data_IF_048878452100
#
_entry.id   IF_048878452100
#
_cell.length_a   1.000
_cell.length_b   1.000
_cell.length_c   1.000
_cell.angle_alpha   90.00
_cell.angle_beta   90.00
_cell.angle_gamma   90.00
#
_symmetry.space_group_name_H-M   'P 1'
#
loop_
_entity.id
_entity.type
_entity.pdbx_description
1 polymer ?
#
# COMPACT_ATOMS: atom_id res chain seq x y z
N UNK A 1 15.44 2.20 -27.45
CA UNK A 1 16.05 3.18 -26.65
C UNK A 1 14.67 4.11 -26.93
N UNK A 2 14.40 4.32 -25.26
CA UNK A 2 13.25 5.08 -25.12
C UNK A 2 13.32 6.48 -24.32
N UNK A 3 13.55 7.37 -24.77
CA UNK A 3 13.38 8.95 -24.41
C UNK A 3 12.27 9.19 -23.52
N UNK A 4 12.71 8.34 -22.12
CA UNK A 4 11.78 9.21 -21.23
C UNK A 4 11.78 10.91 -21.14
N UNK A 5 10.69 11.48 -21.18
CA UNK A 5 10.43 13.07 -21.63
C UNK A 5 11.20 13.95 -20.33
N UNK A 6 11.99 14.93 -20.48
CA UNK A 6 12.29 15.36 -19.56
C UNK A 6 11.47 16.17 -18.19
N UNK A 7 12.00 15.78 -16.90
CA UNK A 7 10.70 16.29 -16.13
C UNK A 7 10.40 18.05 -16.03
N UNK A 8 10.91 18.64 -16.75
CA UNK A 8 10.67 20.16 -17.24
C UNK A 8 9.36 19.88 -17.61
N UNK A 9 9.11 19.41 -18.77
CA UNK A 9 8.05 19.19 -20.02
C UNK A 9 6.42 18.52 -19.28
N UNK A 10 6.75 18.14 -17.96
CA UNK A 10 5.27 17.28 -17.60
C UNK A 10 4.47 18.17 -16.99
N UNK A 11 3.19 18.27 -17.48
CA UNK A 11 2.17 18.96 -16.88
C UNK A 11 2.06 18.99 -15.40
N UNK A 12 1.29 19.70 -14.75
CA UNK A 12 0.78 19.90 -13.63
C UNK A 12 0.13 18.78 -13.02
N UNK A 13 -0.66 17.93 -14.12
CA UNK A 13 -1.23 16.68 -13.63
C UNK A 13 -0.37 15.43 -13.49
N UNK A 14 0.28 15.50 -14.63
CA UNK A 14 1.80 14.09 -14.41
C UNK A 14 2.51 14.25 -13.34
N UNK A 15 3.23 15.66 -12.73
CA UNK A 15 4.08 15.50 -11.98
C UNK A 15 2.80 15.55 -10.75
N UNK A 16 1.83 15.39 -10.58
CA UNK A 16 1.09 15.33 -9.39
C UNK A 16 0.62 13.37 -9.41
N UNK A 17 0.48 12.75 -10.74
CA UNK A 17 0.64 11.48 -10.31
C UNK A 17 2.12 11.19 -9.81
N UNK A 18 3.08 11.45 -10.61
CA UNK A 18 4.56 11.08 -10.07
C UNK A 18 4.84 11.49 -8.88
N UNK A 19 4.70 12.06 -8.11
CA UNK A 19 4.46 11.96 -6.42
C UNK A 19 3.82 11.54 -5.89
N UNK A 20 2.61 10.97 -6.37
CA UNK A 20 2.49 10.36 -5.60
C UNK A 20 2.71 8.52 -5.49
N UNK A 21 3.38 8.65 -6.95
CA UNK A 21 3.71 6.89 -7.20
C UNK A 21 4.88 7.25 -6.74
N UNK A 22 5.60 8.27 -5.91
CA UNK A 22 6.79 7.71 -5.08
C UNK A 22 6.48 7.40 -3.63
N UNK A 23 5.44 7.21 -3.26
CA UNK A 23 4.87 6.56 -2.39
C UNK A 23 3.68 5.49 -2.50
N UNK A 24 3.86 4.75 -3.34
CA UNK A 24 3.24 3.85 -4.09
C UNK A 24 3.03 2.65 -3.05
N UNK A 25 4.27 1.88 -2.25
CA UNK A 25 3.77 0.99 -1.50
C UNK A 25 2.72 1.31 -0.03
N UNK A 26 2.77 2.72 0.47
CA UNK A 26 1.57 3.15 1.23
C UNK A 26 0.34 2.44 0.39
N UNK A 27 0.14 3.24 -0.87
CA UNK A 27 -1.28 2.54 -1.75
C UNK A 27 -1.22 1.28 -1.63
N UNK A 28 -0.67 0.79 -2.62
CA UNK A 28 -0.21 -0.51 -2.35
C UNK A 28 -0.79 -1.55 -1.01
N UNK A 29 -0.21 -1.12 0.06
CA UNK A 29 -0.28 -2.16 1.39
C UNK A 29 -2.12 -1.34 1.77
N UNK A 30 -2.78 -0.37 1.67
CA UNK A 30 -4.47 -0.25 1.67
C UNK A 30 -5.14 -1.30 0.77
N UNK A 31 -4.51 -1.07 -0.71
CA UNK A 31 -4.89 -1.57 -1.44
C UNK A 31 -5.12 -3.21 -1.04
N UNK A 32 -4.05 -4.18 -0.67
CA UNK A 32 -3.99 -5.52 0.07
C UNK A 32 -5.10 -5.52 0.76
N UNK A 33 -4.79 -4.84 2.13
CA UNK A 33 -5.83 -4.73 3.23
C UNK A 33 -7.29 -4.58 2.87
N UNK A 34 -7.62 -4.04 2.18
CA UNK A 34 -9.33 -3.93 1.39
C UNK A 34 -9.34 -5.62 0.70
N UNK A 35 -8.44 -5.69 -0.44
CA UNK A 35 -8.53 -7.19 -1.32
C UNK A 35 -9.35 -8.24 -0.32
N UNK A 36 -7.83 -8.39 1.07
CA UNK A 36 -7.82 -9.76 1.34
C UNK A 36 -9.08 -9.38 2.66
N UNK A 37 -9.39 -8.27 3.04
CA UNK A 37 -10.71 -7.72 4.22
C UNK A 37 -12.15 -8.39 3.33
N UNK A 38 -12.08 -7.95 2.12
CA UNK A 38 -13.41 -8.31 1.29
C UNK A 38 -13.38 -9.39 0.95
N UNK A 39 -12.17 -10.18 0.37
CA UNK A 39 -12.22 -11.63 0.14
C UNK A 39 -12.43 -12.47 1.24
N UNK A 40 -11.61 -12.28 2.86
CA UNK A 40 -11.68 -13.19 3.75
C UNK A 40 -13.29 -12.60 3.75
N UNK A 41 -13.98 -11.66 4.34
CA UNK A 41 -15.63 -11.45 4.42
C UNK A 41 -16.79 -12.15 3.38
N UNK A 42 -16.22 -12.33 2.25
CA UNK A 42 -17.32 -12.24 1.53
C UNK A 42 -17.09 -13.19 0.12
N UNK A 43 -16.03 -13.57 0.28
CA UNK A 43 -15.13 -14.65 -1.02
C UNK A 43 -15.32 -14.07 -2.06
N UNK A 44 -15.46 -12.53 -2.22
CA UNK A 44 -15.19 -11.17 -3.37
C UNK A 44 -14.08 -11.41 -4.22
N UNK A 45 -13.97 -11.95 -5.20
CA UNK A 45 -12.13 -11.84 -5.81
C UNK A 45 -12.02 -10.91 -6.95
N UNK A 46 -13.54 -9.94 -7.36
CA UNK A 46 -13.39 -8.88 -8.25
C UNK A 46 -13.63 -7.87 -7.58
N UNK A 47 -13.01 -6.81 -8.01
CA UNK A 47 -13.14 -5.26 -7.76
C UNK A 47 -12.62 -4.52 -8.94
N UNK A 48 -13.79 -3.52 -9.37
CA UNK A 48 -13.42 -2.30 -9.56
C UNK A 48 -12.55 -1.69 -9.99
N UNK A 49 -11.88 -1.12 -10.10
CA UNK A 49 -10.55 0.25 -9.78
C UNK A 49 -11.51 1.53 -9.27
N UNK A 50 -12.47 1.37 -9.68
CA UNK A 50 -13.32 3.19 -9.48
C UNK A 50 -13.69 2.70 -7.48
N UNK A 51 -14.28 1.26 -6.74
CA UNK A 51 -14.23 1.29 -5.62
C UNK A 51 -12.94 0.92 -4.99
N UNK A 52 -12.00 0.52 -5.53
CA UNK A 52 -10.87 0.34 -4.86
C UNK A 52 -10.52 1.99 -4.28
N UNK A 53 -10.23 3.00 -6.03
CA UNK A 53 -10.14 4.17 -5.14
C UNK A 53 -10.92 4.82 -4.42
N UNK A 54 -11.83 4.54 -4.02
CA UNK A 54 -13.10 5.50 -3.19
C UNK A 54 -12.58 4.82 -2.41
N UNK A 55 -12.40 3.27 -1.78
CA UNK A 55 -12.18 2.90 -0.26
C UNK A 55 -10.78 3.80 0.25
N UNK A 56 -9.64 3.89 -0.67
CA UNK A 56 -8.44 4.09 -0.35
C UNK A 56 -8.69 5.79 -0.02
N UNK A 57 -9.31 6.33 -0.82
CA UNK A 57 -9.77 7.55 -0.80
C UNK A 57 -10.33 8.26 0.85
N UNK A 58 -11.31 7.32 0.74
CA UNK A 58 -11.76 7.58 2.21
C UNK A 58 -11.19 7.02 3.42
N UNK A 59 -10.29 6.24 3.61
CA UNK A 59 -8.94 5.78 4.35
C UNK A 59 -8.31 6.67 4.62
N UNK A 60 -7.43 7.94 3.82
CA UNK A 60 -6.69 8.82 3.72
C UNK A 60 -7.49 9.99 4.23
N UNK A 61 -8.95 10.29 4.44
CA UNK A 61 -9.34 11.65 4.33
C UNK A 61 -9.32 12.76 3.21
N UNK A 62 -9.55 11.90 1.84
CA UNK A 62 -9.08 12.74 0.71
C UNK A 62 -10.48 12.94 0.14
N UNK A 63 -10.38 14.26 -0.52
CA UNK A 63 -11.69 15.41 -0.82
C UNK A 63 -12.03 14.38 -2.07
N UNK A 64 -13.19 14.26 -2.69
CA UNK A 64 -14.05 13.91 -3.84
C UNK A 64 -13.42 14.11 -5.39
N UNK A 65 -12.50 15.94 -4.98
CA UNK A 65 -12.00 16.45 -6.10
C UNK A 65 -11.32 15.52 -6.89
N UNK A 66 -10.31 15.40 -6.17
CA UNK A 66 -8.96 14.45 -6.27
C UNK A 66 -9.02 12.85 -6.87
N UNK A 67 -10.44 12.55 -7.38
CA UNK A 67 -10.79 11.14 -7.16
C UNK A 67 -9.94 10.95 -8.67
N UNK A 68 -10.26 12.20 -10.02
CA UNK A 68 -9.76 11.44 -10.98
C UNK A 68 -7.79 11.16 -10.88
N UNK A 69 -7.34 11.65 -10.49
CA UNK A 69 -5.34 11.47 -9.97
C UNK A 69 -5.71 10.56 -9.00
N UNK A 70 -6.40 9.89 -8.06
CA UNK A 70 -6.18 8.90 -7.87
C UNK A 70 -6.58 7.60 -8.26
N UNK A 71 -7.35 7.87 -9.13
CA UNK A 71 -8.14 6.72 -9.99
C UNK A 71 -7.08 6.56 -10.84
N UNK A 72 -6.30 7.51 -11.00
CA UNK A 72 -4.99 6.96 -12.26
C UNK A 72 -4.17 5.98 -11.54
N UNK A 73 -3.56 6.69 -10.13
CA UNK A 73 -2.63 6.04 -9.60
C UNK A 73 -2.86 4.31 -9.42
N UNK A 74 -4.01 4.36 -9.08
CA UNK A 74 -4.73 2.98 -8.71
C UNK A 74 -4.68 2.29 -10.23
N UNK A 75 -5.49 2.72 -10.81
CA UNK A 75 -4.60 1.73 -11.93
C UNK A 75 -3.45 1.49 -12.88
N UNK A 76 -2.56 2.44 -12.41
CA UNK A 76 -1.05 2.39 -12.24
C UNK A 76 -0.71 1.07 -11.72
N UNK A 77 -1.53 1.34 -10.77
CA UNK A 77 -0.77 -0.30 -9.41
C UNK A 77 -1.27 -1.09 -10.18
N UNK A 78 -2.55 -1.00 -10.47
CA UNK A 78 -3.09 -2.71 -11.10
C UNK A 78 -2.44 -3.22 -12.28
N UNK A 79 -2.52 -2.30 -13.16
CA UNK A 79 -1.56 -2.85 -14.24
C UNK A 79 -0.40 -3.29 -14.40
N UNK A 80 0.24 -2.77 -13.21
CA UNK A 80 2.00 -3.68 -12.39
C UNK A 80 1.20 -4.60 -11.97
N UNK A 81 0.24 -4.81 -11.63
CA UNK A 81 0.31 -6.35 -10.45
C UNK A 81 -0.14 -7.19 -11.79
N UNK A 82 -1.23 -7.04 -12.55
CA UNK A 82 -1.38 -7.83 -14.05
C UNK A 82 -0.30 -8.30 -14.54
N UNK A 83 0.87 -7.51 -14.60
CA UNK A 83 2.31 -7.81 -15.25
C UNK A 83 2.86 -8.98 -14.22
N UNK A 84 2.64 -8.49 -12.63
CA UNK A 84 3.18 -9.46 -12.37
C UNK A 84 2.39 -10.70 -11.80
N UNK A 85 1.33 -10.81 -12.40
CA UNK A 85 0.29 -12.41 -12.35
C UNK A 85 -0.23 -11.81 -10.86
N UNK A 86 -0.54 -10.98 -10.18
CA UNK A 86 -1.33 -10.90 -9.44
C UNK A 86 -2.52 -10.65 -9.56
N UNK A 87 -3.29 -9.82 -9.93
CA UNK A 87 -4.50 -9.55 -10.60
C UNK A 87 -4.63 -9.92 -12.06
N UNK A 88 -6.16 -10.37 -12.67
CA UNK A 88 -5.86 -9.91 -14.31
C UNK A 88 -7.52 -8.68 -14.51
N UNK A 89 -7.08 -8.14 -15.54
CA UNK A 89 -8.18 -7.54 -16.37
C UNK A 89 -9.44 -8.18 -16.79
N UNK A 90 -10.49 -8.22 -16.16
CA UNK A 90 -11.33 -8.91 -16.89
C UNK A 90 -12.08 -8.16 -17.56
N UNK A 91 -12.60 -7.06 -16.97
CA UNK A 91 -13.95 -6.27 -18.41
C UNK A 91 -13.89 -4.68 -18.16
N UNK A 92 -15.05 -4.45 -19.13
CA UNK A 92 -14.90 -3.06 -18.90
C UNK A 92 -16.92 -3.31 -18.55
N UNK A 93 -17.38 -2.78 -17.53
CA UNK A 93 -18.23 -2.96 -17.82
C UNK A 93 -19.35 -1.64 -18.26
N UNK A 94 -19.63 -1.38 -18.70
CA UNK A 94 -20.87 -0.34 -19.29
C UNK A 94 -22.31 -0.34 -18.45
N UNK A 95 -22.12 0.86 -17.42
CA UNK A 95 -23.36 0.99 -16.61
C UNK A 95 -24.30 1.80 -17.70
N UNK A 96 -25.74 1.43 -18.22
CA UNK A 96 -26.87 1.94 -18.73
C UNK A 96 -26.74 3.51 -18.45
N UNK A 97 -26.77 3.96 -17.53
CA UNK A 97 -26.80 5.09 -17.68
C UNK A 97 -25.74 6.05 -17.18
N UNK A 98 -24.34 5.51 -17.13
CA UNK A 98 -23.03 6.27 -17.51
C UNK A 98 -22.70 6.04 -18.69
N UNK A 99 -21.68 6.72 -19.35
CA UNK A 99 -20.97 6.45 -20.81
C UNK A 99 -19.39 6.27 -20.06
N UNK A 100 -19.30 5.72 -18.89
CA UNK A 100 -18.30 5.64 -18.26
C UNK A 100 -17.90 3.95 -17.90
N UNK A 101 -16.90 2.96 -18.55
CA UNK A 101 -16.57 2.08 -18.30
C UNK A 101 -16.08 2.02 -17.07
N UNK A 102 -16.36 0.72 -16.12
CA UNK A 102 -15.85 0.43 -15.08
C UNK A 102 -14.41 -0.61 -15.45
N UNK A 103 -13.61 -0.43 -15.07
CA UNK A 103 -12.50 -1.90 -14.96
C UNK A 103 -12.46 -2.37 -14.00
N UNK A 104 -12.45 -3.72 -14.14
CA UNK A 104 -13.02 -4.77 -12.95
C UNK A 104 -11.49 -5.74 -13.31
N UNK A 105 -11.35 -5.66 -12.07
CA UNK A 105 -9.93 -7.00 -11.66
C UNK A 105 -10.21 -7.47 -10.86
N UNK A 106 -9.42 -9.06 -11.06
CA UNK A 106 -9.54 -9.83 -10.59
C UNK A 106 -8.45 -10.84 -9.70
N UNK A 107 -8.84 -11.28 -8.76
CA UNK A 107 -7.77 -11.76 -8.06
C UNK A 107 -7.76 -13.48 -7.52
N UNK A 108 -7.16 -13.83 -8.43
CA UNK A 108 -7.29 -15.16 -8.03
C UNK A 108 -6.42 -15.85 -7.15
N UNK A 109 -6.45 -17.29 -6.53
CA UNK A 109 -5.87 -17.60 -5.38
C UNK A 109 -4.54 -17.16 -5.60
N UNK A 110 -3.35 -17.69 -6.91
CA UNK A 110 -2.05 -17.10 -6.85
C UNK A 110 -2.12 -15.93 -6.16
N UNK A 111 -3.09 -14.61 -6.96
CA UNK A 111 -2.54 -13.65 -6.88
C UNK A 111 -3.26 -13.01 -5.49
N UNK A 112 -4.13 -13.88 -4.57
CA UNK A 112 -4.60 -13.46 -3.73
C UNK A 112 -3.55 -14.32 -2.16
N UNK A 113 -2.45 -15.25 -2.76
CA UNK A 113 -1.66 -16.00 -1.53
C UNK A 113 -0.20 -15.11 -2.07
N UNK A 114 0.30 -14.27 -2.93
CA UNK A 114 0.72 -13.30 -3.54
C UNK A 114 0.91 -12.09 -2.57
N UNK A 115 -0.39 -11.86 -2.63
CA UNK A 115 -0.98 -10.27 -1.84
C UNK A 115 -0.46 -10.58 -0.22
N UNK A 116 -1.16 -11.90 0.06
CA UNK A 116 -0.70 -12.08 1.85
C UNK A 116 0.64 -12.24 1.98
N UNK A 117 1.44 -12.81 1.34
CA UNK A 117 2.87 -12.61 1.36
C UNK A 117 3.66 -11.91 1.62
N UNK A 118 2.55 -10.76 0.70
CA UNK A 118 3.53 -8.82 0.34
C UNK A 118 2.93 -8.05 1.71
N UNK A 119 1.58 -8.58 2.00
CA UNK A 119 1.23 -7.59 3.34
C UNK A 119 1.67 -8.28 4.42
N UNK A 120 1.94 -9.53 4.80
CA UNK A 120 3.00 -10.36 5.92
C UNK A 120 4.13 -9.78 5.82
N UNK A 121 4.97 -9.56 5.07
CA UNK A 121 6.00 -8.99 4.68
C UNK A 121 6.28 -7.78 5.24
N UNK A 122 5.11 -6.74 4.82
CA UNK A 122 4.90 -5.61 5.26
C UNK A 122 4.52 -4.96 6.47
N UNK A 123 3.87 -5.97 7.05
CA UNK A 123 3.42 -5.89 8.95
C UNK A 123 4.91 -6.27 9.69
N UNK A 124 5.63 -7.35 9.43
CA UNK A 124 7.16 -7.33 10.02
C UNK A 124 8.11 -6.29 9.58
N UNK A 125 7.96 -5.86 8.52
CA UNK A 125 8.64 -4.41 8.57
C UNK A 125 8.18 -3.53 9.64
N UNK A 126 6.72 -3.21 9.65
CA UNK A 126 6.36 -2.14 10.49
C UNK A 126 6.89 -2.36 11.85
N UNK A 127 5.89 -3.96 11.99
CA UNK A 127 6.89 -4.35 13.38
C UNK A 127 7.87 -4.20 13.99
N UNK A 128 8.80 -4.08 13.16
CA UNK A 128 10.65 -4.41 13.22
C UNK A 128 10.54 -2.50 13.27
N UNK A 129 10.52 -1.67 12.57
CA UNK A 129 10.00 -0.41 12.81
C UNK A 129 9.90 0.13 14.51
N UNK A 130 8.68 -0.11 15.07
CA UNK A 130 8.54 0.13 16.01
C UNK A 130 8.68 -0.35 17.04
N UNK A 131 9.60 -1.70 16.99
CA UNK A 131 10.07 -2.44 17.72
C UNK A 131 10.98 -1.78 18.72
N UNK A 132 11.72 -0.73 19.62
CA UNK A 132 12.12 0.19 20.06
C UNK A 132 13.44 -0.79 20.54
N UNK A 133 14.05 -1.58 20.26
CA UNK A 133 15.56 -2.80 21.09
C UNK A 133 15.83 -2.20 21.64
N UNK A 134 16.18 -0.68 21.58
CA UNK A 134 17.08 -0.35 22.66
C UNK A 134 16.27 -0.30 24.50
N UNK A 135 14.84 0.09 24.32
CA UNK A 135 13.65 0.12 25.69
C UNK A 135 13.54 -1.43 26.09
N UNK A 136 13.51 -2.52 25.45
CA UNK A 136 13.49 -3.91 26.15
C UNK A 136 14.75 -4.56 26.22
N UNK A 137 15.93 -4.52 25.35
CA UNK A 137 16.89 -4.80 26.63
C UNK A 137 17.14 -4.72 28.10
N UNK A 138 16.68 -2.99 28.01
CA UNK A 138 16.98 -2.59 29.26
C UNK A 138 15.45 -3.41 30.56
N UNK A 139 14.28 -4.19 29.70
CA UNK A 139 13.46 -4.87 30.15
C UNK A 139 14.48 -6.19 30.90
N UNK A 140 15.21 -6.79 29.82
CA UNK A 140 15.74 -8.19 29.97
C UNK A 140 16.86 -7.95 30.93
N UNK A 141 17.52 -6.96 32.17
CA UNK A 141 18.06 -6.69 32.25
C UNK A 141 18.39 -6.99 33.87
N UNK A 142 18.47 -8.25 34.53
CA UNK A 142 18.69 -8.27 35.90
C UNK A 142 18.85 -7.70 36.24
N UNK A 143 18.03 -7.24 38.06
CA UNK A 143 18.35 -6.16 39.10
C UNK A 143 19.57 -5.79 39.33
N UNK A 144 20.45 -7.01 38.99
CA UNK A 144 21.83 -6.66 39.65
C UNK A 144 22.79 -6.06 38.05
N UNK A 145 22.67 -6.45 37.38
CA UNK A 145 22.91 -5.81 35.74
C UNK A 145 22.32 -4.53 35.46
N UNK A 146 21.64 -4.04 35.95
CA UNK A 146 21.11 -2.31 36.26
C UNK A 146 21.54 -1.82 37.26
N UNK A 147 21.76 -2.23 38.42
CA UNK A 147 23.20 -2.06 39.20
C UNK A 147 24.28 -1.02 39.03
N UNK A 148 24.96 -2.42 38.48
CA UNK A 148 26.29 -2.48 37.81
C UNK A 148 26.68 -1.44 36.72
N UNK A 149 25.49 -1.09 35.57
CA UNK A 149 26.00 -0.14 34.64
C UNK A 149 25.82 1.13 35.42
N UNK A 150 24.43 1.37 36.50
CA UNK A 150 24.29 2.59 37.28
C UNK A 150 25.76 2.95 38.00
N UNK A 151 25.97 1.76 38.33
CA UNK A 151 27.46 2.30 39.45
C UNK A 151 28.32 2.48 38.59
N UNK A 152 28.88 1.77 37.14
CA UNK A 152 29.70 2.05 36.49
C UNK A 152 29.69 3.61 35.82
N UNK A 153 28.54 4.21 35.46
CA UNK A 153 28.11 5.23 34.82
C UNK A 153 28.31 6.57 36.00
N UNK A 154 28.09 5.96 37.16
CA UNK A 154 28.83 6.87 38.53
C UNK A 154 30.50 6.89 38.71
N UNK A 155 30.82 6.23 38.71
CA UNK A 155 32.41 6.23 38.20
C UNK A 155 33.08 6.65 37.08
N UNK A 156 32.35 7.65 36.36
CA UNK A 156 32.84 8.09 35.02
C UNK A 156 32.37 9.87 34.99
N UNK A 157 31.60 9.82 35.78
CA UNK A 157 31.39 11.14 36.46
C UNK A 157 32.65 11.92 37.49
#
# INVERSE_FOLDING_TARGET
>A
MSDAPDPAELSSYEKGINNLLNDIKKYEALIWAYVLRVNSNFHSNEFPSTQITKIIMDKLGLEKTKFSLFHKVIRIILNRWEEKGICEFVSNARTSSARKTKEIYRFNDDGLEKIKAQFIDKCIEDIIKDVNVEKDLQVLKTRDRIIEDLTFKLREL
#
